data_IF_158017967549
#
_entry.id   IF_158017967549
#
_cell.length_a   1.000
_cell.length_b   1.000
_cell.length_c   1.000
_cell.angle_alpha   90.00
_cell.angle_beta   90.00
_cell.angle_gamma   90.00
#
_symmetry.space_group_name_H-M   'P 1'
#
loop_
_entity.id
_entity.type
_entity.pdbx_description
1 polymer ?
#
# COMPACT_ATOMS: atom_id res chain seq x y z
N UNK A 1 -8.26 -3.89 26.85
CA UNK A 1 -7.26 -2.77 25.98
C UNK A 1 -6.44 -4.26 24.89
N UNK A 2 -6.64 -5.25 24.74
CA UNK A 2 -6.35 -6.61 23.93
C UNK A 2 -7.48 -6.00 22.92
N UNK A 3 -8.98 -6.16 23.02
CA UNK A 3 -9.58 -5.42 22.02
C UNK A 3 -9.53 -4.56 20.99
N UNK A 4 -8.60 -3.45 21.56
CA UNK A 4 -8.33 -2.47 19.92
C UNK A 4 -6.66 -2.73 19.52
N UNK A 5 -6.36 -3.49 19.94
CA UNK A 5 -5.43 -4.55 19.46
C UNK A 5 -5.25 -5.16 18.02
N UNK A 6 -6.16 -5.97 18.59
CA UNK A 6 -6.83 -7.31 17.75
C UNK A 6 -7.89 -6.13 16.36
N UNK A 7 -8.31 -5.39 16.90
CA UNK A 7 -9.15 -4.47 15.38
C UNK A 7 -8.49 -3.88 14.69
N UNK A 8 -7.03 -3.42 15.02
CA UNK A 8 -5.74 -2.48 14.65
C UNK A 8 -5.83 -3.03 12.57
N UNK A 9 -5.25 -4.11 12.79
CA UNK A 9 -5.26 -5.02 11.68
C UNK A 9 -6.31 -4.87 10.68
N UNK A 10 -6.75 -5.33 11.06
CA UNK A 10 -8.84 -5.05 10.29
C UNK A 10 -8.97 -3.69 9.77
N UNK A 11 -8.82 -2.85 10.88
CA UNK A 11 -8.81 -1.08 10.89
C UNK A 11 -8.02 -0.54 9.43
N UNK A 12 -6.74 -1.12 9.33
CA UNK A 12 -5.93 -0.97 8.58
C UNK A 12 -5.74 -1.04 7.46
N UNK A 13 -6.08 -2.70 7.15
CA UNK A 13 -6.98 -3.39 6.09
C UNK A 13 -7.63 -2.04 5.34
N UNK A 14 -9.29 -2.38 5.96
CA UNK A 14 -9.85 -1.35 5.56
C UNK A 14 -9.74 0.11 4.78
N UNK A 15 -8.89 0.63 5.60
CA UNK A 15 -8.25 1.99 5.40
C UNK A 15 -7.11 2.02 4.01
N UNK A 16 -6.63 0.97 3.95
CA UNK A 16 -5.82 0.61 2.93
C UNK A 16 -6.70 0.14 1.22
N UNK A 17 -7.72 -0.42 1.66
CA UNK A 17 -8.36 -0.50 0.54
C UNK A 17 -9.37 0.81 0.45
N UNK A 18 -9.92 1.10 1.22
CA UNK A 18 -10.52 2.57 1.61
C UNK A 18 -10.06 3.80 0.37
N UNK A 19 -8.51 3.59 0.24
CA UNK A 19 -7.27 4.70 -0.28
C UNK A 19 -7.63 4.27 -1.57
N UNK A 20 -7.38 3.14 -1.76
CA UNK A 20 -7.29 2.73 -2.97
C UNK A 20 -8.02 2.52 -3.95
N UNK A 21 -9.80 2.23 -3.14
CA UNK A 21 -10.52 1.98 -4.26
C UNK A 21 -11.48 3.84 -4.07
N UNK A 22 -11.34 5.02 -3.50
CA UNK A 22 -12.05 5.87 -3.21
C UNK A 22 -11.68 6.78 -4.63
N UNK A 23 -10.29 6.70 -5.48
CA UNK A 23 -9.90 7.78 -6.31
C UNK A 23 -11.00 6.64 -7.32
N UNK A 24 -10.97 5.52 -7.89
CA UNK A 24 -12.00 4.72 -8.95
C UNK A 24 -13.41 5.34 -8.08
N UNK A 25 -13.98 5.27 -7.09
CA UNK A 25 -15.23 5.38 -7.26
C UNK A 25 -15.68 6.90 -7.47
N UNK A 26 -14.62 8.01 -7.12
CA UNK A 26 -14.85 9.29 -7.46
C UNK A 26 -14.45 9.63 -9.25
N UNK A 27 -13.57 9.06 -9.37
CA UNK A 27 -13.79 9.12 -11.16
C UNK A 27 -14.62 8.54 -11.96
N UNK A 28 -15.29 7.48 -11.54
CA UNK A 28 -16.82 7.02 -11.59
C UNK A 28 -18.25 8.17 -11.36
N UNK A 29 -17.90 8.78 -10.49
CA UNK A 29 -18.97 10.01 -9.95
C UNK A 29 -18.42 11.29 -11.15
N UNK A 30 -16.99 11.75 -11.86
CA UNK A 30 -16.47 12.73 -12.22
C UNK A 30 -17.20 12.42 -13.79
N UNK A 31 -17.10 11.12 -14.17
CA UNK A 31 -17.57 11.00 -15.40
C UNK A 31 -19.26 10.65 -15.62
N UNK A 32 -19.74 10.77 -14.53
CA UNK A 32 -21.47 11.20 -14.73
C UNK A 32 -21.55 12.39 -14.17
N UNK A 33 -21.09 13.23 -13.67
CA UNK A 33 -21.16 14.63 -13.44
C UNK A 33 -20.97 15.93 -14.67
N UNK A 34 -19.78 14.95 -15.36
CA UNK A 34 -19.07 15.41 -16.76
C UNK A 34 -19.86 15.04 -17.89
N UNK A 35 -20.79 14.37 -17.94
CA UNK A 35 -21.24 13.76 -18.51
C UNK A 35 -23.14 14.56 -18.45
N UNK A 36 -23.51 14.98 -17.73
CA UNK A 36 -24.57 16.53 -17.02
C UNK A 36 -24.10 17.61 -17.31
N UNK A 37 -22.79 17.85 -17.58
CA UNK A 37 -22.15 19.04 -17.46
C UNK A 37 -22.41 19.82 -15.79
N UNK A 38 -22.27 19.12 -14.69
CA UNK A 38 -22.24 19.76 -14.08
C UNK A 38 -20.95 20.52 -13.33
N UNK A 39 -21.49 21.57 -12.88
CA UNK A 39 -19.92 22.28 -12.38
C UNK A 39 -18.84 21.78 -11.27
N UNK A 40 -19.64 20.95 -10.64
CA UNK A 40 -18.91 20.07 -9.39
C UNK A 40 -17.99 19.40 -10.15
N UNK A 41 -17.75 19.25 -11.48
CA UNK A 41 -16.78 17.96 -11.63
C UNK A 41 -15.79 18.30 -12.09
N UNK A 42 -15.17 19.73 -12.03
CA UNK A 42 -14.07 20.16 -11.67
C UNK A 42 -13.16 19.98 -10.89
N UNK A 43 -14.30 20.10 -9.70
CA UNK A 43 -14.20 19.81 -7.61
C UNK A 43 -13.39 18.26 -7.22
N UNK A 44 -14.94 17.83 -8.05
CA UNK A 44 -14.46 15.80 -7.99
C UNK A 44 -13.12 15.66 -8.66
N UNK A 45 -12.46 16.43 -9.79
CA UNK A 45 -11.93 15.93 -10.43
C UNK A 45 -10.01 16.62 -9.62
N UNK A 46 -10.28 17.46 -8.89
CA UNK A 46 -9.21 18.45 -8.07
C UNK A 46 -9.14 17.30 -6.84
N UNK A 47 -9.98 16.56 -6.20
CA UNK A 47 -10.05 15.69 -4.98
C UNK A 47 -9.71 14.47 -5.28
N UNK A 48 -9.82 14.08 -6.63
CA UNK A 48 -9.24 13.02 -7.17
C UNK A 48 -7.61 12.71 -7.18
N UNK A 49 -7.38 13.88 -8.07
CA UNK A 49 -6.01 14.44 -7.88
C UNK A 49 -5.38 14.21 -6.34
N UNK A 50 -5.97 14.91 -5.54
CA UNK A 50 -5.36 15.10 -3.93
C UNK A 50 -5.42 13.62 -3.41
N UNK A 51 -6.38 12.62 -3.53
CA UNK A 51 -6.39 11.17 -3.29
C UNK A 51 -5.34 9.91 -3.82
N UNK A 52 -5.06 10.62 -5.24
CA UNK A 52 -4.12 10.15 -5.79
C UNK A 52 -2.60 9.61 -5.29
N UNK A 53 -2.35 11.46 -4.83
CA UNK A 53 -1.26 11.52 -4.02
C UNK A 53 -1.02 11.02 -2.92
N UNK A 54 -2.41 11.38 -2.27
CA UNK A 54 -2.40 10.39 -1.18
C UNK A 54 -2.09 8.86 -1.25
N UNK A 55 -2.27 7.75 -1.86
CA UNK A 55 -2.56 6.57 -1.96
C UNK A 55 -1.35 6.28 -2.56
N UNK A 56 -0.54 7.47 -3.30
CA UNK A 56 0.66 7.34 -3.88
C UNK A 56 1.72 7.54 -2.83
N UNK A 57 1.73 8.48 -1.57
CA UNK A 57 2.31 8.14 -0.35
C UNK A 57 2.19 7.07 0.16
N UNK A 58 0.39 6.63 0.54
CA UNK A 58 0.54 5.65 1.52
C UNK A 58 1.36 4.40 0.79
N UNK A 59 0.92 4.03 -0.65
CA UNK A 59 1.97 3.27 -1.19
C UNK A 59 2.94 2.88 -0.87
N UNK A 60 3.42 4.01 -0.85
CA UNK A 60 5.01 4.29 -0.90
C UNK A 60 5.50 3.72 0.67
N UNK A 61 4.87 4.14 1.42
CA UNK A 61 5.04 3.88 3.03
C UNK A 61 4.93 2.50 3.14
N UNK A 62 4.05 1.73 2.56
CA UNK A 62 3.68 0.72 2.54
C UNK A 62 3.95 -0.66 2.04
N UNK A 63 5.31 0.42 1.37
CA UNK A 63 6.52 -0.63 0.31
C UNK A 63 7.82 -0.72 0.87
N UNK A 64 7.99 0.72 1.62
CA UNK A 64 9.44 0.74 2.35
C UNK A 64 8.96 -0.25 3.68
N UNK A 65 7.79 -0.09 4.55
CA UNK A 65 7.66 -0.41 5.75
C UNK A 65 7.64 -2.18 5.64
N UNK A 66 7.00 -2.55 4.90
CA UNK A 66 6.63 -4.19 4.19
C UNK A 66 7.65 -4.77 3.78
N UNK A 67 8.44 -3.77 3.00
CA UNK A 67 9.79 -4.50 1.84
C UNK A 67 10.77 -4.66 3.02
N UNK A 68 11.00 -3.76 4.07
CA UNK A 68 11.89 -4.05 5.57
C UNK A 68 11.71 -5.40 6.05
N UNK A 69 10.46 -5.27 6.69
CA UNK A 69 9.69 -6.61 7.32
C UNK A 69 9.67 -7.83 6.56
N UNK A 70 9.61 -7.79 5.25
CA UNK A 70 9.75 -9.23 4.24
C UNK A 70 11.38 -9.77 4.13
N UNK A 71 12.07 -8.23 4.06
CA UNK A 71 13.54 -8.56 4.23
C UNK A 71 14.07 -8.94 5.58
N UNK A 72 13.94 -8.53 6.38
CA UNK A 72 13.78 -9.23 8.38
C UNK A 72 13.26 -9.85 8.36
N UNK A 73 12.12 -10.69 7.65
CA UNK A 73 11.55 -12.18 8.22
C UNK A 73 12.52 -12.90 7.63
N UNK A 74 13.41 -12.93 5.95
CA UNK A 74 13.64 -13.91 5.39
C UNK A 74 15.51 -13.74 6.05
N UNK A 75 15.98 -12.75 6.70
CA UNK A 75 16.99 -12.93 7.48
C UNK A 75 16.57 -14.04 8.68
N UNK A 76 15.50 -13.76 9.34
CA UNK A 76 15.09 -14.10 10.41
C UNK A 76 14.37 -15.75 9.99
N UNK A 77 14.41 -16.21 8.99
CA UNK A 77 14.38 -17.47 8.23
C UNK A 77 15.38 -18.14 8.44
N UNK A 78 16.40 -18.01 8.07
CA UNK A 78 17.72 -18.25 7.72
C UNK A 78 18.24 -18.87 8.71
N UNK A 79 17.82 -18.76 10.33
CA UNK A 79 18.18 -19.04 11.28
C UNK A 79 17.05 -20.04 12.07
N UNK A 80 16.21 -20.21 12.12
CA UNK A 80 14.83 -20.49 12.57
C UNK A 80 14.53 -22.09 12.01
N UNK A 81 14.36 -22.16 10.66
CA UNK A 81 13.93 -23.04 10.10
C UNK A 81 14.72 -24.49 10.10
N UNK A 82 14.79 -25.37 10.23
CA UNK A 82 15.42 -27.01 9.58
C UNK A 82 15.54 -27.63 8.54
N UNK A 83 14.60 -27.26 8.04
CA UNK A 83 14.68 -27.64 6.31
C UNK A 83 15.35 -26.61 5.35
N UNK A 84 15.97 -27.37 5.14
CA UNK A 84 16.91 -26.46 4.06
C UNK A 84 16.26 -25.82 2.70
N UNK A 85 15.32 -26.36 2.68
CA UNK A 85 13.91 -25.84 1.26
C UNK A 85 13.49 -24.59 2.37
N UNK A 86 12.85 -24.24 3.06
CA UNK A 86 12.43 -22.98 3.46
C UNK A 86 13.58 -22.23 4.00
N UNK A 87 15.32 -22.42 4.27
CA UNK A 87 15.33 -21.57 4.47
C UNK A 87 16.26 -20.94 2.91
N UNK A 88 15.99 -21.54 1.65
CA UNK A 88 15.94 -21.00 0.96
C UNK A 88 14.80 -19.90 0.04
N UNK A 89 13.58 -20.20 0.06
CA UNK A 89 12.54 -19.57 0.23
C UNK A 89 12.71 -18.03 1.42
N UNK A 90 13.07 -18.50 2.11
CA UNK A 90 13.73 -17.06 3.31
C UNK A 90 14.74 -15.94 2.56
N UNK A 91 15.71 -16.77 2.32
CA UNK A 91 16.57 -16.37 1.32
C UNK A 91 16.28 -15.64 0.45
N UNK A 92 15.02 -15.18 -0.57
CA UNK A 92 14.35 -14.76 -1.38
C UNK A 92 13.65 -13.88 -1.34
N UNK A 93 13.64 -13.84 0.16
CA UNK A 93 12.60 -12.79 0.85
C UNK A 93 13.08 -11.53 0.88
N UNK A 94 14.40 -11.49 0.80
CA UNK A 94 15.79 -10.64 1.35
C UNK A 94 15.68 -10.07 0.23
N UNK A 95 15.86 -10.36 -1.41
CA UNK A 95 16.41 -9.12 -2.20
C UNK A 95 15.15 -8.72 -2.81
N UNK A 96 13.55 -9.46 -2.38
CA UNK A 96 12.32 -8.97 -2.88
C UNK A 96 11.93 -8.10 -1.81
N UNK A 97 11.97 -7.91 -0.52
CA UNK A 97 12.06 -7.13 0.62
C UNK A 97 12.85 -5.36 0.25
N UNK A 98 14.17 -6.18 0.04
CA UNK A 98 14.76 -4.68 -0.47
C UNK A 98 14.30 -4.21 -1.90
N UNK A 99 13.89 -4.64 -2.95
CA UNK A 99 13.18 -4.17 -4.24
C UNK A 99 12.47 -3.47 -3.71
N UNK A 100 11.40 -4.28 -2.93
CA UNK A 100 9.85 -3.39 -2.74
C UNK A 100 9.98 -1.93 -1.62
N UNK A 101 10.58 -2.25 -0.77
CA UNK A 101 11.64 -1.33 -0.36
C UNK A 101 12.32 0.27 -0.85
N UNK A 102 13.25 -0.07 -1.66
CA UNK A 102 13.60 1.09 -2.62
C UNK A 102 12.67 1.22 -3.77
N UNK A 103 11.50 0.85 -4.27
CA UNK A 103 10.64 1.20 -5.21
C UNK A 103 9.73 2.25 -4.28
N UNK A 104 9.53 1.84 -3.52
CA UNK A 104 7.92 2.88 -2.63
C UNK A 104 9.42 3.85 -1.53
N UNK A 105 10.95 4.25 -1.37
CA UNK A 105 11.72 5.14 -2.01
C UNK A 105 11.96 5.92 -2.60
N UNK A 106 12.35 5.29 -4.07
CA UNK A 106 12.22 5.83 -5.36
C UNK A 106 10.61 7.10 -5.28
N UNK A 107 9.39 6.11 -5.08
CA UNK A 107 8.34 6.92 -5.41
C UNK A 107 8.42 8.40 -4.60
N UNK A 108 8.66 8.37 -2.91
CA UNK A 108 8.88 9.47 -2.78
C UNK A 108 9.38 10.49 -3.14
N UNK A 109 10.48 9.94 -3.91
CA UNK A 109 11.30 11.37 -4.39
C UNK A 109 11.19 11.66 -5.60
N UNK A 110 9.67 11.60 -6.57
CA UNK A 110 9.35 11.95 -7.61
C UNK A 110 8.01 12.68 -6.92
#
# INVERSE_FOLDING_TARGET
>A
MDTLIDLLPDLLLFLLIGIAVAPLLLLGLYVVTDYFKLAIADRILDLIGHLLKLQWLTGSVVNIVGGIALAALGVWSMFHFDPQWQRWLGVLLVPFGLWRAWRGLALLRA
#
